data_IF_491487626259
#
_entry.id   IF_491487626259
#
_cell.length_a   1.000
_cell.length_b   1.000
_cell.length_c   1.000
_cell.angle_alpha   90.00
_cell.angle_beta   90.00
_cell.angle_gamma   90.00
#
_symmetry.space_group_name_H-M   'P 1'
#
loop_
_entity.id
_entity.type
_entity.pdbx_description
1 polymer ?
#
# COMPACT_ATOMS: atom_id res chain seq x y z
N UNK A 1 -10.04 7.76 -16.62
CA UNK A 1 -10.10 8.99 -16.18
C UNK A 1 -9.04 9.99 -15.94
N UNK A 2 -8.95 11.09 -16.04
CA UNK A 2 -7.67 12.20 -15.95
C UNK A 2 -8.03 12.15 -14.83
N UNK A 3 -6.20 12.48 -14.17
CA UNK A 3 -6.01 12.19 -12.74
C UNK A 3 -6.16 14.16 -12.37
N UNK A 4 -6.93 13.99 -11.29
CA UNK A 4 -7.59 15.56 -11.39
C UNK A 4 -6.01 16.30 -10.73
N UNK A 5 -6.05 17.47 -11.41
CA UNK A 5 -4.66 18.35 -11.06
C UNK A 5 -4.42 18.68 -10.20
N UNK A 6 -4.86 18.11 -9.13
CA UNK A 6 -4.54 18.01 -7.23
C UNK A 6 -3.82 17.01 -7.00
N UNK A 7 -4.05 15.71 -7.77
CA UNK A 7 -3.53 14.23 -7.73
C UNK A 7 -2.31 14.34 -8.21
N UNK A 8 -2.23 15.04 -9.24
CA UNK A 8 -0.74 15.33 -10.24
C UNK A 8 0.49 15.74 -9.61
N UNK A 9 -0.30 17.14 -8.71
CA UNK A 9 0.64 17.73 -7.81
C UNK A 9 1.11 17.06 -6.52
N UNK A 10 0.39 16.45 -5.93
CA UNK A 10 0.21 15.35 -4.49
C UNK A 10 1.37 14.35 -5.66
N UNK A 11 1.46 13.59 -6.41
CA UNK A 11 2.23 12.60 -7.20
C UNK A 11 3.56 13.38 -7.29
N UNK A 12 3.92 15.12 -7.54
CA UNK A 12 5.26 15.25 -7.68
C UNK A 12 5.84 15.73 -6.41
N UNK A 13 4.96 15.85 -5.62
CA UNK A 13 5.20 16.75 -3.99
C UNK A 13 5.93 15.12 -3.66
N UNK A 14 5.59 14.26 -3.43
CA UNK A 14 5.70 12.63 -3.63
C UNK A 14 7.49 12.48 -3.84
N UNK A 15 6.97 12.23 -5.57
CA UNK A 15 8.08 12.10 -5.97
C UNK A 15 9.47 12.68 -5.69
N UNK A 16 9.63 14.00 -5.27
CA UNK A 16 10.33 14.77 -4.70
C UNK A 16 11.19 14.33 -3.85
N UNK A 17 9.82 14.13 -2.46
CA UNK A 17 10.49 13.64 -1.30
C UNK A 17 11.34 12.05 -1.74
N UNK A 18 10.60 11.38 -2.53
CA UNK A 18 11.09 10.28 -2.89
C UNK A 18 12.55 9.94 -3.02
N UNK A 19 13.10 10.87 -3.92
CA UNK A 19 14.46 11.63 -4.68
C UNK A 19 15.40 11.99 -3.46
N UNK A 20 14.67 12.56 -2.58
CA UNK A 20 15.99 12.89 -1.56
C UNK A 20 16.21 11.67 -0.95
N UNK A 21 15.23 10.74 -0.25
CA UNK A 21 15.56 9.77 0.27
C UNK A 21 16.45 8.38 -0.56
N UNK A 22 15.86 8.43 -1.66
CA UNK A 22 17.23 7.22 -2.67
C UNK A 22 18.39 8.33 -2.92
N UNK A 23 18.52 9.53 -2.32
CA UNK A 23 19.75 10.12 -2.62
C UNK A 23 20.69 9.72 -1.17
N UNK A 24 20.60 9.05 -0.65
CA UNK A 24 20.78 8.79 1.35
C UNK A 24 21.14 7.38 1.53
N UNK A 25 21.27 6.41 0.77
CA UNK A 25 21.95 5.40 0.22
C UNK A 25 22.97 5.72 -0.26
N UNK A 26 24.05 5.97 0.46
CA UNK A 26 25.32 6.15 0.08
C UNK A 26 26.19 4.52 -0.49
N UNK A 27 26.40 4.51 -1.62
CA UNK A 27 27.15 4.28 -2.68
C UNK A 27 26.97 3.93 -3.68
N UNK A 28 26.92 5.27 -4.75
CA UNK A 28 27.16 5.21 -5.34
C UNK A 28 27.38 6.40 -6.67
N UNK A 29 28.38 6.42 -7.20
CA UNK A 29 29.04 7.78 -7.83
C UNK A 29 27.88 8.80 -8.27
N UNK A 30 28.26 10.19 -7.99
CA UNK A 30 27.09 11.11 -7.96
C UNK A 30 26.46 11.32 -9.39
N UNK A 31 27.26 11.03 -10.02
CA UNK A 31 26.75 10.97 -11.77
C UNK A 31 25.64 10.22 -11.89
N UNK A 32 25.88 8.59 -11.32
CA UNK A 32 25.21 8.13 -11.72
C UNK A 32 23.31 7.87 -10.96
N UNK A 33 23.67 8.48 -9.85
CA UNK A 33 22.29 8.97 -9.30
C UNK A 33 21.41 10.19 -10.30
N UNK A 34 22.45 11.14 -10.73
CA UNK A 34 21.86 12.18 -11.39
C UNK A 34 21.04 11.58 -12.56
N UNK A 35 21.81 10.82 -13.32
CA UNK A 35 21.39 10.06 -14.51
C UNK A 35 19.68 9.19 -14.13
N UNK A 36 20.21 8.73 -13.25
CA UNK A 36 18.65 7.89 -12.64
C UNK A 36 17.76 8.82 -11.85
N UNK A 37 18.28 9.71 -11.58
CA UNK A 37 17.28 10.79 -11.51
C UNK A 37 16.25 11.55 -12.63
N UNK A 38 17.06 11.84 -13.59
CA UNK A 38 16.64 12.46 -14.79
C UNK A 38 15.91 11.73 -15.93
N UNK A 39 16.23 10.31 -15.58
CA UNK A 39 15.55 9.11 -16.22
C UNK A 39 14.09 9.03 -15.44
N UNK A 40 13.96 8.92 -14.44
CA UNK A 40 12.68 8.54 -14.08
C UNK A 40 11.64 10.02 -14.16
N UNK A 41 12.50 10.81 -14.09
CA UNK A 41 11.56 12.54 -14.31
C UNK A 41 11.24 12.52 -15.29
N UNK A 42 11.63 12.33 -16.55
CA UNK A 42 11.78 12.02 -17.87
C UNK A 42 10.62 11.01 -17.94
N UNK A 43 10.55 9.68 -17.57
CA UNK A 43 9.57 8.54 -17.82
C UNK A 43 8.25 9.07 -16.97
N UNK A 44 8.25 9.51 -15.84
CA UNK A 44 7.55 10.06 -14.99
C UNK A 44 6.52 11.33 -16.15
N UNK A 45 7.09 12.49 -16.46
CA UNK A 45 6.28 13.40 -17.40
C UNK A 45 5.44 12.37 -18.74
N UNK A 46 6.51 11.57 -19.32
CA UNK A 46 5.89 11.05 -20.39
C UNK A 46 5.07 10.03 -19.98
N UNK A 47 5.16 9.68 -18.82
CA UNK A 47 3.65 8.83 -18.32
C UNK A 47 2.53 9.35 -17.99
N UNK A 48 2.74 10.89 -17.74
CA UNK A 48 1.45 11.61 -17.74
C UNK A 48 0.52 12.43 -18.80
N UNK A 49 1.41 12.19 -20.05
CA UNK A 49 1.08 11.94 -21.12
C UNK A 49 0.23 11.40 -21.84
N UNK A 50 0.57 10.03 -21.46
CA UNK A 50 0.41 9.04 -22.34
C UNK A 50 -0.56 8.30 -21.53
N UNK A 51 -1.89 7.61 -22.17
CA UNK A 51 -2.93 6.63 -21.48
C UNK A 51 -2.08 5.40 -21.09
N UNK A 52 -1.99 5.18 -20.10
CA UNK A 52 -1.33 3.73 -19.60
C UNK A 52 -2.21 2.62 -19.29
N UNK A 53 -1.80 1.97 -20.48
CA UNK A 53 -2.39 0.62 -20.50
C UNK A 53 -1.62 -0.61 -19.16
N UNK A 54 -2.50 -0.52 -17.73
CA UNK A 54 -2.08 -1.09 -16.72
C UNK A 54 -1.90 -2.57 -16.92
N UNK A 55 -3.04 -3.23 -17.52
CA UNK A 55 -2.70 -4.85 -17.43
C UNK A 55 -1.37 -5.37 -18.51
N UNK A 56 -1.35 -4.55 -19.81
CA UNK A 56 -0.25 -4.82 -20.64
C UNK A 56 0.94 -4.37 -19.88
N UNK A 57 1.17 -3.65 -19.21
CA UNK A 57 2.56 -3.20 -18.45
C UNK A 57 2.25 -4.55 -17.17
N UNK A 58 1.21 -4.58 -16.25
CA UNK A 58 1.33 -6.43 -15.74
C UNK A 58 1.68 -7.04 -15.93
N UNK A 59 1.30 -7.65 -16.57
CA UNK A 59 1.73 -8.74 -18.01
C UNK A 59 2.82 -8.73 -18.48
N UNK A 60 3.86 -7.90 -18.83
CA UNK A 60 4.64 -8.06 -19.26
C UNK A 60 5.72 -8.10 -18.01
N UNK A 61 5.67 -7.22 -16.85
CA UNK A 61 6.47 -7.29 -15.43
C UNK A 61 5.82 -8.49 -15.21
N UNK A 62 5.15 -9.19 -15.02
CA UNK A 62 4.88 -10.19 -14.29
C UNK A 62 5.71 -11.78 -15.30
N UNK A 63 5.61 -11.54 -16.49
CA UNK A 63 6.82 -12.36 -17.61
C UNK A 63 8.15 -12.23 -17.59
N UNK A 64 8.64 -10.95 -16.80
CA UNK A 64 9.91 -10.54 -16.78
C UNK A 64 10.67 -10.35 -15.88
N UNK A 65 9.78 -10.40 -14.89
CA UNK A 65 10.42 -10.31 -13.29
C UNK A 65 10.57 -11.10 -12.50
N UNK A 66 11.57 -11.52 -11.58
CA UNK A 66 11.40 -12.73 -10.65
C UNK A 66 10.36 -12.61 -9.86
N UNK A 67 9.90 -12.76 -8.60
CA UNK A 67 9.26 -13.33 -7.51
C UNK A 67 9.38 -12.00 -6.31
N UNK A 68 11.14 -11.92 -6.09
CA UNK A 68 11.40 -11.23 -5.16
C UNK A 68 11.04 -9.32 -6.13
N UNK A 69 11.37 -9.62 -7.20
CA UNK A 69 11.63 -8.13 -7.88
C UNK A 69 9.98 -7.48 -7.77
N UNK A 70 9.29 -8.74 -7.96
CA UNK A 70 7.62 -8.31 -7.71
C UNK A 70 7.27 -7.50 -6.35
N UNK A 71 7.74 -8.26 -4.71
CA UNK A 71 7.50 -7.66 -3.94
C UNK A 71 8.16 -6.33 -3.64
N UNK A 72 9.42 -6.61 -4.32
CA UNK A 72 9.64 -5.12 -4.25
C UNK A 72 9.24 -4.26 -4.79
N UNK A 73 8.54 -4.15 -6.21
CA UNK A 73 7.82 -3.09 -6.46
C UNK A 73 6.45 -3.31 -5.99
N UNK A 74 5.92 -3.35 -5.20
CA UNK A 74 4.88 -3.80 -4.23
C UNK A 74 5.26 -3.13 -2.46
N UNK A 75 6.61 -3.15 -2.54
CA UNK A 75 6.94 -2.72 -1.12
C UNK A 75 6.96 -1.02 -1.56
N UNK A 76 7.66 -0.72 -2.89
CA UNK A 76 7.97 0.50 -3.25
C UNK A 76 6.49 1.25 -3.66
N UNK A 77 5.27 0.83 -4.01
CA UNK A 77 4.17 1.02 -4.22
C UNK A 77 3.29 1.27 -2.66
N UNK A 78 3.17 0.42 -2.17
CA UNK A 78 2.93 0.95 -0.34
C UNK A 78 3.54 2.44 -0.21
N UNK A 79 5.57 2.44 -0.11
CA UNK A 79 5.85 3.51 0.44
C UNK A 79 5.57 4.97 -0.24
N UNK A 80 5.18 4.38 -1.05
CA UNK A 80 4.12 5.62 -2.30
C UNK A 80 3.20 5.75 -1.82
N UNK A 81 2.03 5.11 -1.58
CA UNK A 81 0.89 5.57 -1.06
C UNK A 81 0.79 5.84 -0.01
N UNK A 82 1.71 5.66 1.12
CA UNK A 82 1.87 6.31 2.47
C UNK A 82 2.87 7.37 2.77
N UNK A 83 2.92 8.10 1.73
CA UNK A 83 3.80 9.51 1.54
C UNK A 83 3.58 10.54 2.62
N UNK A 84 2.01 10.27 2.47
CA UNK A 84 1.27 11.77 3.06
C UNK A 84 0.78 11.06 4.57
N UNK A 85 1.20 9.91 4.94
CA UNK A 85 0.40 9.06 5.81
C UNK A 85 -0.81 8.88 6.64
N UNK A 86 -1.45 8.98 5.40
CA UNK A 86 -2.83 8.42 4.54
C UNK A 86 -3.05 7.47 3.62
N UNK A 87 -3.91 6.62 3.82
CA UNK A 87 -4.17 5.56 3.05
C UNK A 87 -5.26 4.97 2.80
N UNK A 88 -5.96 5.49 1.40
CA UNK A 88 -6.76 5.78 0.99
C UNK A 88 -7.28 4.08 0.35
N UNK A 89 -8.87 4.35 0.44
CA UNK A 89 -9.64 2.78 -0.42
C UNK A 89 -9.14 2.67 -1.17
N UNK A 90 -8.87 4.06 -2.45
CA UNK A 90 -8.79 3.75 -3.92
C UNK A 90 -7.45 3.42 -4.06
N UNK A 91 -6.30 3.79 -3.22
CA UNK A 91 -5.13 3.18 -3.36
C UNK A 91 -4.47 1.35 -2.57
N UNK A 92 -5.92 1.37 -1.77
CA UNK A 92 -5.12 -0.17 -1.35
C UNK A 92 -6.49 -1.07 -2.18
N UNK A 93 -7.16 -0.57 -3.35
CA UNK A 93 -7.41 -1.28 -4.01
C UNK A 93 -7.09 -1.72 -5.39
N UNK A 94 -6.33 -0.36 -5.47
CA UNK A 94 -5.11 -0.41 -6.64
C UNK A 94 -3.99 -1.58 -6.04
N UNK A 95 -3.69 -1.59 -4.95
CA UNK A 95 -2.21 -2.19 -5.00
C UNK A 95 -2.74 -3.83 -4.72
N UNK A 96 -3.83 -3.84 -4.02
CA UNK A 96 -4.55 -5.00 -4.34
C UNK A 96 -4.79 -5.76 -5.72
N UNK A 97 -5.31 -5.22 -6.50
CA UNK A 97 -5.24 -5.59 -8.34
C UNK A 97 -3.52 -5.77 -8.54
N UNK A 98 -2.72 -4.88 -8.20
CA UNK A 98 -1.34 -4.99 -8.69
C UNK A 98 -0.80 -6.35 -7.97
N UNK A 99 -0.99 -7.00 -6.88
CA UNK A 99 -0.90 -7.56 -5.94
C UNK A 99 -1.06 -8.97 -6.60
N UNK A 100 -2.34 -8.81 -6.71
CA UNK A 100 -3.25 -10.39 -7.64
C UNK A 100 -2.48 -10.07 -9.14
N UNK A 101 -2.60 -9.28 -9.70
CA UNK A 101 -2.04 -9.32 -11.57
C UNK A 101 -0.60 -9.90 -11.52
N UNK A 102 0.52 -9.73 -9.99
CA UNK A 102 1.49 -10.08 -10.47
C UNK A 102 1.72 -11.31 -9.51
N UNK A 103 0.85 -12.12 -9.41
CA UNK A 103 0.54 -13.18 -8.70
C UNK A 103 1.88 -13.54 -7.53
N UNK A 104 1.43 -12.44 -6.25
CA UNK A 104 1.81 -12.68 -5.21
C UNK A 104 1.13 -13.65 -4.50
N UNK A 105 1.97 -14.41 -3.32
CA UNK A 105 1.76 -14.67 -2.65
C UNK A 105 0.24 -14.21 -1.64
N UNK A 106 -1.12 -14.40 -1.18
CA UNK A 106 -1.70 -13.74 -0.26
C UNK A 106 -1.00 -13.59 1.04
N UNK A 107 -0.95 -14.33 1.87
CA UNK A 107 -0.66 -14.71 2.89
C UNK A 107 0.78 -13.44 2.97
N UNK A 108 1.50 -13.40 2.64
CA UNK A 108 3.05 -12.44 2.67
C UNK A 108 2.91 -10.99 1.93
N UNK A 109 1.86 -11.31 1.31
CA UNK A 109 1.53 -9.84 0.48
C UNK A 109 0.95 -8.76 1.69
N UNK A 110 0.04 -9.98 2.29
CA UNK A 110 -1.00 -8.90 3.53
C UNK A 110 0.08 -8.42 4.68
N UNK A 111 0.73 -9.28 4.72
CA UNK A 111 2.03 -9.52 6.15
C UNK A 111 2.95 -7.94 5.32
N UNK A 112 3.66 -7.76 4.78
CA UNK A 112 4.12 -6.68 4.15
C UNK A 112 2.79 -5.26 4.25
N UNK A 113 1.56 -5.66 3.58
CA UNK A 113 1.07 -4.55 3.97
C UNK A 113 0.79 -3.81 5.02
N UNK A 114 0.11 -4.94 6.06
CA UNK A 114 0.22 -4.91 7.19
C UNK A 114 1.03 -3.85 8.07
N UNK A 115 2.25 -4.21 7.80
CA UNK A 115 3.79 -3.82 8.45
C UNK A 115 3.59 -2.23 8.08
N UNK A 116 3.39 -2.05 6.49
CA UNK A 116 3.80 -1.11 6.33
C UNK A 116 2.75 0.20 6.52
N UNK A 117 1.24 -0.24 6.83
CA UNK A 117 0.10 0.90 6.78
C UNK A 117 -0.02 0.85 8.27
N UNK A 118 1.07 0.29 8.80
CA UNK A 118 0.74 0.11 10.44
C UNK A 118 0.46 1.62 11.43
N UNK A 119 1.42 2.34 10.90
CA UNK A 119 1.32 4.33 11.43
C UNK A 119 0.37 4.75 10.74
N UNK A 120 -0.34 4.91 9.70
CA UNK A 120 -1.14 5.71 8.43
C UNK A 120 -2.26 5.67 8.55
N UNK A 121 -3.02 6.44 8.74
CA UNK A 121 -4.36 7.04 9.10
C UNK A 121 -4.86 6.23 7.47
N UNK A 122 -5.88 5.42 7.61
CA UNK A 122 -7.61 5.21 6.60
C UNK A 122 -8.21 6.39 6.66
N UNK A 123 -8.39 6.31 5.17
CA UNK A 123 -8.98 7.43 4.71
C UNK A 123 -10.37 6.65 3.23
N UNK A 124 -11.45 7.40 3.43
CA UNK A 124 -12.70 7.00 2.40
C UNK A 124 -12.41 5.82 2.15
N UNK A 125 -12.39 5.00 3.27
CA UNK A 125 -13.06 3.58 3.23
C UNK A 125 -14.38 3.39 3.10
N UNK A 126 -15.51 4.18 3.57
CA UNK A 126 -16.59 3.91 4.06
C UNK A 126 -17.47 2.76 4.92
N UNK A 127 -18.55 3.17 4.79
CA UNK A 127 -19.12 1.78 5.86
C UNK A 127 -18.91 0.20 5.73
N UNK A 128 -18.71 -0.27 4.58
CA UNK A 128 -18.15 -1.05 3.85
C UNK A 128 -16.69 -1.45 3.66
N UNK A 129 -16.07 -0.45 4.31
CA UNK A 129 -14.61 -0.76 4.38
C UNK A 129 -13.95 -1.58 5.62
N UNK A 130 -14.51 -1.32 6.51
CA UNK A 130 -13.86 -2.48 7.93
C UNK A 130 -13.73 -3.93 7.45
N UNK A 131 -14.07 -4.23 6.61
CA UNK A 131 -13.85 -5.75 5.89
C UNK A 131 -12.97 -5.76 4.79
N UNK A 132 -12.90 -4.93 3.86
CA UNK A 132 -11.70 -4.79 3.29
C UNK A 132 -9.96 -4.14 3.83
N UNK A 133 -10.60 -3.53 4.98
CA UNK A 133 -9.23 -3.31 5.86
C UNK A 133 -8.15 -4.31 6.23
N UNK A 134 -9.26 -5.40 6.65
CA UNK A 134 -8.58 -6.81 7.18
C UNK A 134 -8.45 -7.36 6.14
N UNK A 135 -8.66 -7.75 5.03
CA UNK A 135 -8.63 -7.88 3.86
C UNK A 135 -9.40 -9.41 3.65
N UNK A 136 -10.60 -8.77 3.87
CA UNK A 136 -11.79 -9.87 4.13
C UNK A 136 -12.57 -9.64 2.53
N UNK A 137 -12.51 -10.68 2.08
CA UNK A 137 -13.41 -10.95 0.86
C UNK A 137 -14.55 -11.13 0.75
N UNK A 138 -15.44 -10.98 -0.32
CA UNK A 138 -17.30 -11.35 -0.13
C UNK A 138 -17.03 -12.85 -0.59
N UNK A 139 -16.00 -13.70 -0.93
CA UNK A 139 -16.00 -15.13 -0.89
C UNK A 139 -15.31 -15.62 0.57
N UNK A 140 -15.33 -15.08 0.91
CA UNK A 140 -14.88 -15.84 2.76
C UNK A 140 -16.52 -15.90 3.46
N UNK A 141 -16.03 -17.43 3.64
CA UNK A 141 -17.70 -18.01 4.30
C UNK A 141 -17.34 -17.34 6.01
N UNK A 142 -18.76 -16.97 7.01
CA UNK A 142 -18.53 -16.62 8.15
C UNK A 142 -17.56 -16.72 9.00
N UNK A 143 -17.18 -18.59 9.52
CA UNK A 143 -16.34 -18.76 10.02
C UNK A 143 -14.70 -18.54 9.35
N UNK A 144 -14.56 -17.91 8.15
CA UNK A 144 -13.47 -17.40 7.81
C UNK A 144 -13.19 -16.38 8.25
N UNK A 145 -14.39 -15.14 8.16
CA UNK A 145 -14.44 -14.08 8.33
C UNK A 145 -13.94 -13.98 10.14
N UNK A 146 -14.51 -14.17 10.78
CA UNK A 146 -14.51 -14.88 12.22
C UNK A 146 -12.99 -14.93 12.61
N UNK A 147 -12.14 -15.85 11.69
CA UNK A 147 -11.07 -16.21 12.25
C UNK A 147 -10.38 -15.18 11.81
N UNK A 148 -10.33 -13.99 10.80
CA UNK A 148 -9.56 -12.99 10.24
C UNK A 148 -9.88 -12.20 11.00
N UNK A 149 -10.76 -11.79 11.60
CA UNK A 149 -11.54 -10.64 12.53
C UNK A 149 -10.58 -10.87 13.88
N UNK A 150 -10.69 -12.40 14.32
CA UNK A 150 -10.00 -12.82 16.08
C UNK A 150 -8.03 -12.24 15.67
N UNK A 151 -8.06 -12.86 14.30
CA UNK A 151 -6.13 -12.74 14.70
C UNK A 151 -6.36 -11.29 14.51
N UNK A 152 -7.08 -10.69 13.83
CA UNK A 152 -6.65 -8.70 13.42
C UNK A 152 -6.67 -8.33 15.28
N UNK A 153 -7.98 -8.25 15.94
CA UNK A 153 -8.43 -8.21 16.95
C UNK A 153 -7.27 -8.29 17.83
N UNK A 154 -6.46 -9.59 18.22
CA UNK A 154 -5.47 -10.02 18.97
C UNK A 154 -3.87 -9.15 18.89
N UNK A 155 -3.87 -9.45 17.05
CA UNK A 155 -2.35 -8.16 16.61
C UNK A 155 -2.56 -7.24 17.29
N UNK A 156 -4.02 -6.48 17.16
CA UNK A 156 -3.81 -4.96 16.90
C UNK A 156 -4.08 -5.06 18.49
N UNK A 157 -4.37 -5.44 19.38
CA UNK A 157 -4.53 -5.42 20.79
C UNK A 157 -3.18 -5.70 21.73
N UNK A 158 -1.96 -5.96 20.83
CA UNK A 158 -0.74 -6.40 21.13
C UNK A 158 -0.61 -5.15 21.11
N UNK A 159 -0.47 -4.40 19.76
CA UNK A 159 0.09 -3.00 19.33
C UNK A 159 -0.04 -1.98 20.59
N UNK A 160 -0.98 -1.91 21.48
CA UNK A 160 -1.75 -1.36 22.49
C UNK A 160 -0.94 -0.29 23.58
N UNK A 161 0.50 -1.01 23.36
CA UNK A 161 1.10 -0.52 24.58
C UNK A 161 2.62 -0.48 23.50
N UNK A 162 2.72 0.05 22.32
CA UNK A 162 3.68 0.00 21.75
C UNK A 162 4.57 1.32 22.41
N UNK A 163 5.86 1.59 22.18
CA UNK A 163 6.45 2.67 22.62
C UNK A 163 6.30 3.91 21.80
N UNK A 164 5.88 3.59 20.52
CA UNK A 164 5.23 4.99 19.55
C UNK A 164 3.94 5.02 19.71
N UNK A 165 3.73 6.36 19.49
CA UNK A 165 2.37 7.24 20.27
C UNK A 165 1.65 7.08 18.76
N UNK A 166 2.02 7.01 17.64
CA UNK A 166 0.96 7.09 15.99
C UNK A 166 0.66 5.17 16.26
N UNK A 167 1.48 4.35 16.43
CA UNK A 167 1.16 3.33 16.71
C UNK A 167 0.24 2.74 17.50
N UNK A 168 0.23 3.29 18.96
CA UNK A 168 -0.74 3.06 20.28
C UNK A 168 -1.82 3.53 19.70
N UNK A 169 -2.07 4.46 18.80
CA UNK A 169 -2.95 5.58 18.77
C UNK A 169 -4.24 4.61 17.84
N UNK A 170 -3.45 4.25 16.59
CA UNK A 170 -3.68 3.22 15.16
C UNK A 170 -3.91 1.88 15.82
N UNK A 171 -3.40 1.55 16.74
CA UNK A 171 -3.82 -0.07 17.39
C UNK A 171 -4.71 0.27 18.62
N UNK A 172 -5.46 1.43 18.62
CA UNK A 172 -6.57 0.97 19.56
C UNK A 172 -8.06 1.40 18.98
N UNK A 173 -7.84 2.44 17.52
CA UNK A 173 -8.64 2.36 17.01
C UNK A 173 -9.23 1.22 15.66
N UNK A 174 -7.64 0.26 15.30
CA UNK A 174 -7.99 -0.93 14.53
C UNK A 174 -8.48 -1.86 15.33
N UNK A 175 -8.36 -2.32 16.57
CA UNK A 175 -8.98 -3.17 17.74
C UNK A 175 -10.39 -2.61 17.82
N UNK A 176 -10.74 -1.63 17.80
CA UNK A 176 -12.18 -1.39 18.31
C UNK A 176 -12.85 -1.71 16.97
N UNK A 177 -12.14 -1.20 15.63
CA UNK A 177 -12.85 -1.81 14.41
C UNK A 177 -12.97 -2.96 14.29
N UNK A 178 -11.98 -3.75 14.12
CA UNK A 178 -11.75 -5.58 14.61
C UNK A 178 -12.88 -5.45 15.43
N UNK A 179 -13.36 -5.60 16.34
CA UNK A 179 -14.16 -5.70 17.55
C UNK A 179 -16.03 -5.42 16.66
N UNK A 180 -16.14 -3.94 16.34
CA UNK A 180 -17.33 -3.97 15.86
C UNK A 180 -17.72 -4.66 14.54
N UNK A 181 -16.59 -5.07 14.03
CA UNK A 181 -17.23 -6.04 12.39
C UNK A 181 -17.53 -7.07 12.92
N UNK A 182 -16.66 -7.64 13.66
CA UNK A 182 -17.30 -9.01 14.50
C UNK A 182 -18.05 -9.01 14.79
N UNK A 183 -19.11 -7.88 15.48
CA UNK A 183 -20.20 -8.10 15.98
C UNK A 183 -21.03 -8.25 15.20
N UNK A 184 -21.25 -7.71 13.71
CA UNK A 184 -21.92 -7.76 12.25
C UNK A 184 -22.04 -9.47 12.19
N UNK A 185 -21.24 -10.47 12.03
CA UNK A 185 -21.49 -11.68 12.21
C UNK A 185 -21.48 -12.45 13.59
N UNK A 186 -21.70 -12.07 14.05
CA UNK A 186 -21.88 -13.18 15.36
C UNK A 186 -23.79 -13.11 16.21
#
# INVERSE_FOLDING_TARGET
MALNQQEGKNLKENFEKIKDEIRYDGDSSAEGNIYKSLSLKSNYESALKKKIDLESILKELKKNSRIHERYEMIDLLLNLAITDETYSAKENEFIDKVAKSLDLHNEQFQEIKKRKTASVKFVDFGDKADESIFGITKDMDKKEKLKVLRKEYSRWNALTNNNDKAIRERAREMRDLAANTRRQYT
#
